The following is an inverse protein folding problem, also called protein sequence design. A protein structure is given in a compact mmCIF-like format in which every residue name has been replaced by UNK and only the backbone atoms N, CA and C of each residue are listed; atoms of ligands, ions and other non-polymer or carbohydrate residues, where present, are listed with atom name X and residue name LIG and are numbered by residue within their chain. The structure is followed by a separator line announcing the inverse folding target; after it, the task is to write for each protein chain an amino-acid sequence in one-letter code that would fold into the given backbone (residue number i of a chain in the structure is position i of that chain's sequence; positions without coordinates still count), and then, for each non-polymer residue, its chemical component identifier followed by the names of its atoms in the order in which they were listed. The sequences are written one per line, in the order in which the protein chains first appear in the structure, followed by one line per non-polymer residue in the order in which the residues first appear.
data_IF_758142342607
#
_entry.id   IF_758142342607
#
_cell.length_a   1.000
_cell.length_b   1.000
_cell.length_c   1.000
_cell.angle_alpha   90.00
_cell.angle_beta   90.00
_cell.angle_gamma   90.00
#
_symmetry.space_group_name_H-M   'P 1'
#
loop_
_entity.id
_entity.type
_entity.pdbx_description
1 polymer ?
#
# COMPACT_ATOMS: atom_id res chain seq x y z
N UNK A 1 15.37 -10.46 -6.32
CA UNK A 1 14.66 -9.85 -5.24
C UNK A 1 13.95 -8.89 -5.52
N UNK A 2 12.18 -8.77 -5.96
CA UNK A 2 11.66 -7.32 -6.16
C UNK A 2 10.28 -7.19 -4.81
N UNK A 3 9.71 -6.38 -5.12
CA UNK A 3 9.55 -5.99 -3.76
C UNK A 3 9.33 -5.16 -2.66
N UNK A 4 8.91 -4.66 -1.58
CA UNK A 4 9.33 -4.01 -0.28
C UNK A 4 10.21 -4.09 0.33
N UNK A 5 10.55 -5.25 0.40
CA UNK A 5 12.32 -5.58 1.08
C UNK A 5 12.98 -4.55 0.36
N UNK A 6 13.32 -4.73 -0.60
CA UNK A 6 14.56 -3.98 -1.31
C UNK A 6 14.43 -2.46 -0.99
N UNK A 7 12.75 -2.29 -0.73
CA UNK A 7 13.19 -0.87 -0.33
C UNK A 7 13.09 -0.04 1.31
N UNK A 8 12.40 -0.84 1.95
CA UNK A 8 11.92 -0.85 3.29
C UNK A 8 12.47 -2.15 4.04
N UNK A 9 13.59 -2.77 4.08
CA UNK A 9 14.07 -4.00 4.76
C UNK A 9 13.87 -3.67 6.12
N UNK A 10 14.22 -2.94 6.79
CA UNK A 10 13.96 -2.49 8.70
C UNK A 10 12.82 -1.77 8.44
N UNK A 11 11.72 -2.26 9.43
CA UNK A 11 10.73 -1.21 10.18
C UNK A 11 10.01 -1.03 11.16
N UNK A 12 9.67 -0.62 11.96
CA UNK A 12 9.23 -0.31 13.06
C UNK A 12 7.40 -1.02 13.03
N UNK A 13 6.69 -0.87 12.34
CA UNK A 13 5.35 -1.28 12.25
C UNK A 13 5.18 -1.84 11.02
N UNK A 14 4.49 -2.70 10.48
CA UNK A 14 4.36 -3.54 9.53
C UNK A 14 2.83 -4.17 9.52
N UNK A 15 2.13 -4.28 8.07
CA UNK A 15 0.67 -4.81 8.05
C UNK A 15 0.64 -5.65 6.65
N UNK A 16 0.59 -6.90 6.73
CA UNK A 16 0.13 -7.55 5.32
C UNK A 16 -0.76 -7.80 5.77
N UNK A 17 -1.30 -8.35 4.52
CA UNK A 17 -2.51 -9.23 4.04
C UNK A 17 -2.79 -9.98 2.60
N UNK A 18 -3.46 -11.19 2.45
CA UNK A 18 -3.26 -11.62 1.17
C UNK A 18 -4.92 -12.09 0.81
N UNK A 19 -5.03 -12.96 -0.16
CA UNK A 19 -5.89 -13.41 -1.07
C UNK A 19 -5.31 -14.44 -2.27
N UNK A 20 -5.89 -15.49 -2.26
CA UNK A 20 -5.59 -16.34 -3.61
C UNK A 20 -6.74 -16.07 -4.50
N UNK A 21 -6.43 -15.88 -5.87
CA UNK A 21 -7.22 -15.58 -6.83
C UNK A 21 -6.95 -16.33 -8.42
N UNK A 22 -7.99 -16.67 -9.07
CA UNK A 22 -7.53 -18.02 -10.06
C UNK A 22 -7.09 -17.35 -11.13
N UNK A 23 -6.34 -16.28 -11.53
CA UNK A 23 -5.40 -15.82 -12.65
C UNK A 23 -3.75 -16.04 -12.73
N UNK A 24 -3.11 -15.73 -13.64
CA UNK A 24 -1.95 -15.69 -14.07
C UNK A 24 -0.91 -14.37 -13.19
N UNK A 25 -0.34 -14.53 -11.89
CA UNK A 25 0.46 -13.42 -11.64
C UNK A 25 0.26 -11.98 -12.49
N UNK A 26 0.49 -11.79 -13.28
CA UNK A 26 0.49 -10.50 -13.98
C UNK A 26 -0.98 -10.11 -14.04
N UNK A 27 -1.77 -10.87 -14.45
CA UNK A 27 -3.23 -10.30 -14.96
C UNK A 27 -3.90 -10.44 -13.63
N UNK A 28 -3.53 -10.63 -12.41
CA UNK A 28 -4.14 -10.76 -11.04
C UNK A 28 -3.34 -9.33 -10.46
N UNK A 29 -2.18 -8.87 -10.67
CA UNK A 29 -2.35 -7.58 -10.21
C UNK A 29 -2.63 -6.64 -10.80
N UNK A 30 -2.93 -6.39 -12.23
CA UNK A 30 -3.46 -5.40 -12.94
C UNK A 30 -4.52 -5.19 -12.67
N UNK A 31 -5.69 -6.92 -12.57
CA UNK A 31 -6.92 -6.56 -12.04
C UNK A 31 -7.39 -5.85 -10.96
N UNK A 32 -6.21 -6.35 -9.95
CA UNK A 32 -6.44 -5.74 -8.29
C UNK A 32 -6.31 -4.58 -8.49
N UNK A 33 -5.31 -4.01 -9.48
CA UNK A 33 -4.35 -2.43 -8.83
C UNK A 33 -6.33 -1.33 -9.64
N UNK A 34 -7.04 -2.36 -11.10
CA UNK A 34 -7.79 -1.40 -11.14
C UNK A 34 -9.18 -1.14 -10.40
N UNK A 35 -9.06 -2.34 -9.89
CA UNK A 35 -10.12 -2.24 -8.29
C UNK A 35 -9.82 -0.89 -7.65
N UNK A 36 -11.41 -0.43 -7.53
CA UNK A 36 -11.28 0.83 -6.63
C UNK A 36 -10.74 0.55 -5.13
N UNK A 37 -10.08 1.99 -4.67
CA UNK A 37 -9.89 1.69 -3.22
C UNK A 37 -10.94 1.40 -2.16
N UNK A 38 -12.00 2.27 -3.05
CA UNK A 38 -13.67 1.90 -1.81
C UNK A 38 -14.60 1.15 -2.94
N UNK A 39 -14.63 0.16 -2.89
CA UNK A 39 -15.17 -1.18 -3.39
C UNK A 39 -16.94 -1.28 -2.86
N UNK A 40 -17.00 -0.62 -1.61
CA UNK A 40 -18.46 -0.69 -0.89
C UNK A 40 -18.56 1.02 -0.51
N UNK A 41 -19.90 1.18 -0.01
CA UNK A 41 -20.04 2.38 0.48
C UNK A 41 -19.87 2.48 1.60
N UNK A 42 -19.32 1.55 2.53
CA UNK A 42 -18.40 1.62 3.87
C UNK A 42 -17.25 2.07 3.93
N UNK A 43 -16.55 1.93 3.45
CA UNK A 43 -15.05 1.89 3.12
C UNK A 43 -15.21 3.31 2.74
N UNK A 44 -16.06 3.65 1.38
CA UNK A 44 -15.94 5.13 0.97
C UNK A 44 -16.76 6.08 2.57
N UNK A 45 -17.38 5.56 3.30
CA UNK A 45 -17.72 6.50 4.20
C UNK A 45 -16.55 6.73 4.75
N UNK A 46 -15.87 5.57 5.34
CA UNK A 46 -14.61 5.73 6.09
C UNK A 46 -13.46 6.56 6.25
N UNK A 47 -13.35 6.15 4.40
CA UNK A 47 -12.50 7.69 3.59
C UNK A 47 -12.62 9.02 3.93
N UNK A 48 -13.77 8.91 3.47
CA UNK A 48 -14.60 10.54 3.39
C UNK A 48 -14.68 10.87 5.17
N UNK A 49 -14.63 10.71 5.97
CA UNK A 49 -14.69 11.01 7.81
C UNK A 49 -13.66 10.94 7.60
N UNK A 50 -12.41 10.80 6.94
CA UNK A 50 -10.78 11.01 6.98
C UNK A 50 -10.08 12.16 6.17
N UNK A 51 -11.20 12.68 5.64
CA UNK A 51 -11.09 13.51 4.07
C UNK A 51 -10.54 13.07 2.49
N UNK A 52 -10.43 12.07 2.76
CA UNK A 52 -9.44 11.37 1.83
C UNK A 52 -10.37 10.88 0.86
N UNK A 53 -10.24 11.36 -0.32
CA UNK A 53 -10.68 11.06 -1.70
C UNK A 53 -10.68 9.51 -1.80
N UNK A 54 -11.80 8.52 -2.38
CA UNK A 54 -12.26 7.40 -2.47
C UNK A 54 -12.70 6.81 -3.81
N UNK A 55 -11.91 7.65 -4.93
CA UNK A 55 -12.60 7.92 -6.11
C UNK A 55 -11.31 6.84 -7.19
N UNK A 56 -11.36 6.37 -7.98
CA UNK A 56 -10.81 5.52 -8.57
C UNK A 56 -10.18 4.50 -8.37
N UNK A 57 -8.76 3.91 -9.07
CA UNK A 57 -7.65 2.77 -8.98
C UNK A 57 -6.85 3.00 -7.85
N UNK A 58 -6.62 2.15 -7.13
CA UNK A 58 -5.50 1.59 -6.15
C UNK A 58 -4.12 3.19 -6.80
N UNK A 59 -3.75 2.70 -8.08
CA UNK A 59 -2.54 4.00 -8.51
C UNK A 59 -3.12 5.21 -8.88
N UNK A 60 -4.29 5.45 -8.90
CA UNK A 60 -4.89 6.81 -9.07
C UNK A 60 -5.21 7.36 -7.56
N UNK A 61 -5.59 6.34 -6.36
CA UNK A 61 -5.87 7.04 -5.09
C UNK A 61 -4.12 6.81 -4.53
N UNK A 62 -3.32 6.38 -4.84
CA UNK A 62 -1.58 6.46 -4.36
C UNK A 62 -0.90 7.69 -4.78
N UNK A 63 -1.35 7.97 -6.21
CA UNK A 63 -0.59 9.51 -6.66
C UNK A 63 -1.24 10.33 -5.85
N UNK A 64 -2.62 10.48 -6.20
CA UNK A 64 -3.45 11.82 -5.55
C UNK A 64 -3.44 11.84 -3.57
N UNK A 65 -2.51 10.67 -3.09
CA UNK A 65 -2.61 10.47 -1.49
C UNK A 65 -0.56 10.88 -1.55
N UNK A 66 0.07 11.15 -2.31
CA UNK A 66 1.68 11.96 -2.46
C UNK A 66 2.66 10.49 -2.51
N UNK A 67 2.07 9.74 -2.72
CA UNK A 67 3.35 8.49 -2.65
C UNK A 67 3.64 8.38 -4.12
N UNK A 68 5.06 8.25 -3.77
CA UNK A 68 5.74 8.20 -5.16
C UNK A 68 6.22 6.68 -5.67
N UNK A 69 5.62 6.64 -6.58
CA UNK A 69 6.18 5.15 -7.59
C UNK A 69 7.37 4.89 -7.53
N UNK A 70 7.66 3.82 -6.60
CA UNK A 70 9.42 3.07 -5.95
C UNK A 70 9.65 2.10 -6.91
N UNK A 71 8.83 1.20 -7.19
CA UNK A 71 8.83 -0.04 -8.58
C UNK A 71 7.79 -0.24 -9.01
N UNK A 72 7.63 -0.82 -10.08
CA UNK A 72 7.04 -1.47 -11.20
C UNK A 72 7.73 -2.48 -12.21
N UNK A 73 6.92 -3.84 -12.02
CA UNK A 73 7.10 -5.11 -12.65
C UNK A 73 5.91 -5.70 -13.03
N UNK A 74 5.79 -6.45 -13.67
CA UNK A 74 4.96 -7.20 -14.15
C UNK A 74 3.95 -8.18 -12.82
N UNK A 75 4.92 -8.08 -11.55
CA UNK A 75 3.80 -9.13 -10.79
C UNK A 75 4.08 -8.14 -9.90
N UNK A 76 4.81 -7.04 -9.35
CA UNK A 76 5.02 -6.29 -8.22
C UNK A 76 4.75 -4.55 -8.74
N UNK A 77 4.18 -3.56 -7.74
CA UNK A 77 3.52 -2.10 -7.49
C UNK A 77 4.45 -1.68 -6.29
N UNK A 78 5.04 -0.94 -5.55
CA UNK A 78 5.55 -0.47 -4.50
C UNK A 78 5.66 0.94 -4.57
N UNK A 79 4.93 1.59 -4.04
CA UNK A 79 4.66 2.65 -3.39
C UNK A 79 5.33 3.48 -2.23
N UNK A 80 5.84 4.50 -2.38
CA UNK A 80 6.68 5.06 -0.90
C UNK A 80 6.17 6.74 -0.71
N UNK A 81 5.67 7.23 0.50
CA UNK A 81 5.39 8.04 0.90
C UNK A 81 6.80 8.20 1.82
N UNK A 82 7.04 9.32 2.24
CA UNK A 82 7.79 10.36 3.59
C UNK A 82 7.17 11.47 3.77
N UNK A 83 7.15 11.81 5.51
CA UNK A 83 6.54 12.49 5.72
C UNK A 83 7.46 12.89 7.18
N UNK A 84 7.38 14.29 7.13
CA UNK A 84 8.06 14.94 7.74
C UNK A 84 9.19 16.24 7.67
N UNK A 85 9.97 17.14 7.72
CA UNK A 85 10.56 18.17 7.26
C UNK A 85 11.93 18.31 6.69
N UNK A 86 11.68 17.90 5.35
CA UNK A 86 13.10 17.73 4.57
C UNK A 86 13.45 19.12 3.83
N UNK A 87 14.53 19.73 4.25
CA UNK A 87 14.83 20.96 3.13
C UNK A 87 15.14 20.34 1.89
N UNK A 88 15.10 19.43 1.10
CA UNK A 88 14.97 18.76 0.21
C UNK A 88 13.71 17.74 -0.85
N UNK A 89 13.22 18.52 -1.17
CA UNK A 89 11.92 17.72 -1.93
C UNK A 89 12.28 16.25 -2.24
N UNK A 90 11.74 15.31 -1.80
CA UNK A 90 11.60 13.49 -2.38
C UNK A 90 10.69 13.55 -3.37
N UNK A 91 11.51 13.95 -4.27
CA UNK A 91 10.83 14.11 -5.74
C UNK A 91 10.73 12.61 -6.73
N UNK A 92 11.64 11.23 -5.95
CA UNK A 92 11.76 10.12 -6.81
C UNK A 92 11.86 9.68 -5.87
N UNK A 93 12.43 8.45 -6.12
CA UNK A 93 12.69 6.94 -5.76
C UNK A 93 13.92 6.70 -5.15
N UNK A 94 15.13 7.10 -5.58
CA UNK A 94 16.53 7.73 -4.87
C UNK A 94 16.20 8.28 -4.31
N UNK A 95 15.60 9.99 -4.24
CA UNK A 95 15.47 10.61 -3.00
C UNK A 95 14.58 10.27 -2.04
N UNK A 96 13.32 9.36 -1.67
CA UNK A 96 13.30 8.67 -1.42
C UNK A 96 13.89 7.31 -0.24
N UNK A 97 14.59 6.96 -0.76
CA UNK A 97 15.72 5.80 -0.79
C UNK A 97 16.69 6.34 0.35
N UNK A 98 17.22 7.81 -0.23
CA UNK A 98 18.42 8.11 0.97
C UNK A 98 17.84 9.34 1.94
N UNK A 99 16.35 9.73 1.71
CA UNK A 99 15.54 10.32 2.85
C UNK A 99 15.68 9.62 3.84
N UNK A 100 16.17 10.40 5.09
CA UNK A 100 16.75 9.77 6.75
C UNK A 100 16.84 11.29 7.58
N UNK A 101 15.65 11.52 7.69
CA UNK A 101 15.78 12.99 8.76
C UNK A 101 15.04 12.47 9.87
N UNK A 102 15.50 13.62 11.03
CA UNK A 102 14.79 13.07 12.53
C UNK A 102 13.81 13.75 12.51
N UNK A 103 12.87 12.48 13.29
CA UNK A 103 11.55 12.94 13.25
C UNK A 103 10.43 12.81 12.55
N UNK A 104 11.14 11.82 11.41
CA UNK A 104 10.18 11.52 10.13
C UNK A 104 9.93 9.99 10.22
N UNK A 105 8.99 10.07 9.38
CA UNK A 105 8.04 8.80 8.91
C UNK A 105 8.95 8.14 7.47
N UNK A 106 9.18 6.81 6.98
CA UNK A 106 9.08 6.44 5.60
C UNK A 106 7.90 5.19 5.56
N UNK A 107 7.28 5.14 4.71
CA UNK A 107 6.11 4.09 5.03
C UNK A 107 6.52 3.68 3.11
N UNK A 108 6.53 2.24 2.95
CA UNK A 108 6.31 1.79 1.99
C UNK A 108 4.87 0.59 1.87
N UNK A 109 3.97 0.88 0.69
CA UNK A 109 3.30 -0.46 0.29
C UNK A 109 3.27 -0.78 -0.75
N UNK A 110 2.70 -2.07 -0.44
CA UNK A 110 2.87 -2.89 -1.68
C UNK A 110 2.12 -3.65 -2.19
N UNK A 111 1.51 -3.52 -3.71
CA UNK A 111 0.70 -4.68 -4.02
C UNK A 111 1.78 -5.79 -5.09
N UNK A 112 1.35 -7.04 -4.85
CA UNK A 112 2.52 -8.43 -5.40
C UNK A 112 2.02 -9.53 -5.39
N UNK A 113 1.86 -10.00 -6.43
CA UNK A 113 0.91 -11.77 -7.10
C UNK A 113 2.38 -12.55 -6.80
N UNK A 114 2.54 -13.73 -6.31
CA UNK A 114 3.18 -14.87 -6.38
C UNK A 114 2.41 -15.92 -7.16
N UNK A 115 2.99 -16.99 -8.04
CA UNK A 115 2.24 -18.09 -8.07
C UNK A 115 2.28 -18.91 -7.50
N UNK A 116 0.75 -19.36 -7.34
CA UNK A 116 0.59 -20.60 -6.67
C UNK A 116 -0.09 -22.11 -7.61
N UNK A 117 -0.10 -22.81 -6.69
CA UNK A 117 -1.11 -24.06 -7.78
C UNK A 117 -2.58 -23.10 -8.60
N UNK A 118 -2.82 -22.97 -9.27
CA UNK A 118 -3.93 -22.57 -9.85
C UNK A 118 -4.48 -21.23 -9.78
N UNK A 119 -2.99 -20.46 -9.74
CA UNK A 119 -3.50 -19.07 -9.83
C UNK A 119 -2.21 -18.36 -9.47
N UNK A 120 -2.69 -17.15 -8.48
CA UNK A 120 -1.64 -16.44 -7.96
C UNK A 120 -2.25 -16.01 -6.42
N UNK A 121 -1.21 -15.83 -5.57
CA UNK A 121 -1.16 -15.43 -4.24
C UNK A 121 -1.02 -13.54 -4.60
N UNK A 122 -2.18 -13.03 -4.05
CA UNK A 122 -2.31 -11.53 -3.99
C UNK A 122 -1.99 -11.03 -2.58
N UNK A 123 -1.12 -10.35 -2.54
CA UNK A 123 -0.39 -9.51 -1.28
C UNK A 123 -0.59 -8.49 -1.40
N UNK A 124 -0.78 -7.85 -0.39
CA UNK A 124 -0.47 -6.10 -0.17
C UNK A 124 -0.17 -6.10 1.37
N UNK A 125 0.98 -5.40 1.32
CA UNK A 125 1.58 -4.95 2.39
C UNK A 125 2.49 -3.65 2.37
N UNK A 126 2.12 -3.21 3.98
CA UNK A 126 2.64 -1.50 4.30
C UNK A 126 3.83 -1.71 5.36
N UNK A 127 5.31 -0.73 5.08
CA UNK A 127 5.44 -0.69 5.98
C UNK A 127 6.05 0.41 6.44
N UNK A 128 6.59 0.72 8.11
CA UNK A 128 6.50 2.21 8.71
C UNK A 128 8.04 2.14 9.04
N UNK A 129 8.57 2.88 8.82
CA UNK A 129 10.38 3.09 9.51
C UNK A 129 10.40 4.82 9.92
N UNK A 130 10.33 4.76 11.53
CA UNK A 130 10.43 6.08 11.91
C UNK A 130 11.73 6.56 12.46
N UNK A 131 11.96 7.73 12.17
CA UNK A 131 13.11 8.54 12.54
C UNK A 131 13.12 9.37 14.14
N UNK A 132 13.65 8.25 15.01
CA UNK A 132 13.83 9.09 16.46
C UNK A 132 12.46 7.96 16.95
N UNK A 133 12.52 8.41 18.16
CA UNK A 133 11.70 7.82 19.64
C UNK A 133 10.28 8.39 19.44
N UNK A 134 10.39 9.39 19.12
CA UNK A 134 9.45 10.61 18.99
C UNK A 134 8.75 10.14 17.98
N UNK A 135 8.82 10.47 16.67
CA UNK A 135 8.29 9.69 15.63
C UNK A 135 7.73 8.33 15.77
N UNK A 136 8.75 7.49 16.08
CA UNK A 136 7.71 6.14 16.52
C UNK A 136 6.63 5.97 17.59
N UNK A 137 6.67 7.10 18.78
CA UNK A 137 5.12 6.87 19.11
C UNK A 137 4.25 7.32 18.66
N UNK A 138 4.26 9.03 18.35
CA UNK A 138 3.23 9.50 18.17
C UNK A 138 2.67 8.68 16.84
N UNK A 139 3.27 8.28 15.63
CA UNK A 139 2.96 6.77 15.03
C UNK A 139 1.82 5.71 15.16
N UNK A 140 2.64 4.83 16.26
CA UNK A 140 2.03 3.80 17.28
C UNK A 140 0.93 3.98 17.38
N UNK A 141 0.76 5.50 18.14
CA UNK A 141 -0.67 5.52 18.48
C UNK A 141 -1.44 6.65 17.73
N UNK A 142 -1.15 6.86 16.98
CA UNK A 142 -2.15 6.97 15.76
C UNK A 142 -2.51 5.58 14.79
N UNK A 143 -1.72 4.58 15.08
CA UNK A 143 -1.75 3.28 13.87
C UNK A 143 -2.77 2.23 15.40
N UNK A 144 -2.69 2.78 16.47
CA UNK A 144 -3.54 1.79 17.35
C UNK A 144 -5.16 2.39 16.52
N UNK A 145 -5.43 3.42 16.41
CA UNK A 145 -6.45 3.96 16.13
C UNK A 145 -6.94 3.73 14.29
N UNK A 146 -5.94 3.79 13.49
CA UNK A 146 -5.94 3.54 12.69
C UNK A 146 -5.81 2.38 11.44
N UNK A 147 -5.03 1.95 12.57
CA UNK A 147 -4.84 0.28 11.95
C UNK A 147 -5.74 -0.28 11.51
N UNK A 148 -6.64 -0.84 12.40
CA UNK A 148 -7.72 -1.59 12.20
C UNK A 148 -8.77 -1.29 11.55
N UNK A 149 -8.72 0.13 10.64
CA UNK A 149 -9.34 0.19 9.60
C UNK A 149 -8.45 0.35 8.03
N UNK A 150 -7.56 0.53 8.32
CA UNK A 150 -6.34 0.30 7.27
C UNK A 150 -6.71 -1.22 6.68
N UNK A 151 -6.66 -2.24 8.00
CA UNK A 151 -6.66 -3.75 7.56
C UNK A 151 -8.24 -4.10 7.22
N UNK A 152 -9.25 -3.28 7.89
CA UNK A 152 -10.61 -3.73 7.02
C UNK A 152 -10.76 -2.96 5.54
N UNK A 153 -10.59 -1.87 5.07
CA UNK A 153 -10.23 -1.49 3.92
C UNK A 153 -9.19 -2.40 2.90
N UNK A 154 -7.80 -2.88 3.32
CA UNK A 154 -7.54 -4.13 2.51
C UNK A 154 -7.83 -5.26 2.15
N UNK A 155 -8.61 -5.63 3.55
CA UNK A 155 -9.30 -7.28 3.37
C UNK A 155 -10.22 -7.01 2.20
N UNK A 156 -11.08 -5.74 2.40
CA UNK A 156 -12.17 -5.54 1.65
C UNK A 156 -12.19 -5.50 0.35
N UNK A 157 -10.69 -4.58 0.32
CA UNK A 157 -10.39 -4.53 -1.11
C UNK A 157 -9.80 -5.52 -1.44
N UNK A 158 -8.89 -6.39 -1.54
CA UNK A 158 -8.59 -8.50 -1.46
C UNK A 158 -9.93 -9.17 -1.82
N UNK A 159 -10.84 -8.99 -1.15
CA UNK A 159 -12.09 -9.71 -1.83
C UNK A 159 -12.86 -8.95 -2.86
N UNK A 160 -13.01 -7.65 -3.02
CA UNK A 160 -13.49 -7.08 -4.52
C UNK A 160 -12.78 -7.41 -5.49
N UNK A 161 -11.43 -7.49 -5.65
CA UNK A 161 -10.81 -7.94 -6.62
C UNK A 161 -10.53 -9.13 -6.58
N UNK A 162 -11.23 -10.31 -6.33
CA UNK A 162 -11.40 -12.07 -6.12
C UNK A 162 -12.78 -11.69 -6.96
N UNK A 163 -13.72 -11.34 -6.27
CA UNK A 163 -15.19 -11.43 -6.50
C UNK A 163 -15.34 -10.82 -8.33
N UNK A 164 -14.46 -9.99 -8.90
CA UNK A 164 -14.63 -8.84 -9.78
C UNK A 164 -14.04 -10.26 -10.70
N UNK A 165 -12.82 -10.87 -10.49
CA UNK A 165 -12.50 -12.01 -11.32
C UNK A 165 -13.48 -13.24 -11.86
N UNK A 166 -14.58 -13.40 -10.50
CA UNK A 166 -15.11 -14.39 -10.99
C UNK A 166 -16.48 -13.82 -11.86
N UNK A 167 -16.57 -12.54 -11.67
CA UNK A 167 -17.87 -12.27 -12.29
C UNK A 167 -17.44 -11.88 -14.15
N UNK A 168 -15.87 -11.96 -14.47
CA UNK A 168 -15.39 -11.55 -15.75
C UNK A 168 -15.05 -13.00 -16.21
N UNK A 169 -15.13 -14.06 -15.84
CA UNK A 169 -15.10 -15.66 -16.20
C UNK A 169 -16.40 -16.42 -16.41
#
# INVERSE_FOLDING_TARGET
MTGIQNWLPSFDVGERHEATIALPPEQALNLALAVPVAPDSFVRLLLRLRGIRSDGSIEEFMAASGFLLLERTATSYVVGLFVGHSPVPVADAGAWRAANMPRSLKIAADFRTEPVPGGARLITETRVAATGFVALLVFRLYWLIVGPFSALIRRRWLRAAVAQQKAAA
#
